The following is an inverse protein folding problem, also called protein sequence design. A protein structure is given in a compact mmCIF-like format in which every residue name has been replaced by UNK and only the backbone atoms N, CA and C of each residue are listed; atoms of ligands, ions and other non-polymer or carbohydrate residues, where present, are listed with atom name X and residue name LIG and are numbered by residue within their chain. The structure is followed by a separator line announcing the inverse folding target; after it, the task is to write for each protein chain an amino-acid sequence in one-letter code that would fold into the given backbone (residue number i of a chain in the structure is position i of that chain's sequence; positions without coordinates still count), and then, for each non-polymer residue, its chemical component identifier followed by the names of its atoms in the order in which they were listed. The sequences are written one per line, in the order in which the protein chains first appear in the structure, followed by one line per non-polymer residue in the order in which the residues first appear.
data_IF_879096045836
#
_entry.id   IF_879096045836
#
_cell.length_a   1.000
_cell.length_b   1.000
_cell.length_c   1.000
_cell.angle_alpha   90.00
_cell.angle_beta   90.00
_cell.angle_gamma   90.00
#
_symmetry.space_group_name_H-M   'P 1'
#
loop_
_entity.id
_entity.type
_entity.pdbx_description
1 polymer ?
#
# COMPACT_ATOMS: atom_id res chain seq x y z
N UNK A 1 12.08 6.70 15.42
CA UNK A 1 11.73 7.05 16.45
C UNK A 1 11.50 5.84 17.64
N UNK A 2 10.64 5.38 17.30
CA UNK A 2 9.76 4.55 18.49
C UNK A 2 10.47 3.45 18.53
N UNK A 3 11.36 2.79 18.05
CA UNK A 3 12.21 2.02 18.72
C UNK A 3 13.78 2.42 19.56
N UNK A 4 14.40 3.53 19.28
CA UNK A 4 15.35 4.44 19.53
C UNK A 4 15.22 5.06 20.86
N UNK A 5 13.72 5.09 21.24
CA UNK A 5 12.77 5.67 22.55
C UNK A 5 12.59 4.39 23.24
N UNK A 6 12.72 3.23 23.03
CA UNK A 6 13.28 1.98 23.71
C UNK A 6 14.65 1.73 24.07
N UNK A 7 15.08 2.39 23.56
CA UNK A 7 16.83 2.21 24.01
C UNK A 7 17.35 1.40 23.00
N UNK A 8 17.09 1.20 21.54
CA UNK A 8 17.87 0.38 20.35
C UNK A 8 18.35 1.49 19.52
N UNK A 9 19.66 1.08 18.75
CA UNK A 9 20.51 2.03 18.51
C UNK A 9 19.83 1.70 16.71
N UNK A 10 19.12 2.35 15.97
CA UNK A 10 18.72 2.27 14.97
C UNK A 10 19.33 3.20 13.95
N UNK A 11 19.66 2.44 12.58
CA UNK A 11 20.03 2.96 11.52
C UNK A 11 18.75 2.46 10.48
N UNK A 12 18.47 3.21 9.56
CA UNK A 12 16.82 3.43 8.66
C UNK A 12 17.95 3.74 7.59
N UNK A 13 18.26 2.65 6.75
CA UNK A 13 19.05 2.38 5.37
C UNK A 13 17.72 2.96 4.08
N UNK A 14 17.89 3.29 3.08
CA UNK A 14 16.89 3.47 2.56
C UNK A 14 18.25 4.37 0.88
N UNK A 15 17.24 4.66 0.15
CA UNK A 15 17.83 5.13 -1.39
C UNK A 15 17.64 6.36 -1.53
N UNK A 16 18.82 7.32 -2.31
CA UNK A 16 18.27 8.13 -2.80
C UNK A 16 17.30 8.56 -3.85
N UNK A 17 16.44 7.48 -4.54
CA UNK A 17 15.66 7.65 -5.59
C UNK A 17 14.41 7.18 -4.62
N UNK A 18 13.51 8.50 -4.81
CA UNK A 18 11.68 8.09 -4.75
C UNK A 18 11.08 7.72 -5.38
N UNK A 19 10.51 6.61 -5.16
CA UNK A 19 9.85 5.95 -5.76
C UNK A 19 8.23 6.35 -6.42
N UNK A 20 7.45 7.20 -5.44
CA UNK A 20 6.30 8.15 -5.93
C UNK A 20 6.35 8.90 -6.63
N UNK A 21 7.67 9.90 -6.14
CA UNK A 21 7.95 11.19 -7.33
C UNK A 21 8.69 10.81 -8.45
N UNK A 22 9.22 9.45 -8.41
CA UNK A 22 10.44 9.19 -10.09
C UNK A 22 11.70 9.97 -10.01
N UNK A 23 11.45 10.42 -9.04
CA UNK A 23 13.24 12.17 -8.66
C UNK A 23 14.14 11.17 -7.84
N UNK A 24 15.31 12.24 -7.81
CA UNK A 24 16.02 11.80 -6.41
C UNK A 24 15.81 12.74 -5.26
N UNK A 25 15.94 12.10 -4.46
CA UNK A 25 15.89 13.10 -3.01
C UNK A 25 17.33 14.21 -2.74
N UNK A 26 16.63 15.13 -2.63
CA UNK A 26 17.38 16.45 -2.20
C UNK A 26 18.39 15.69 -0.80
N UNK A 27 18.90 15.13 -0.90
CA UNK A 27 19.66 14.76 0.29
C UNK A 27 20.20 15.68 1.27
N UNK A 28 20.30 16.85 0.66
CA UNK A 28 21.32 18.09 1.49
C UNK A 28 20.46 18.84 1.36
N UNK A 29 19.00 18.92 1.78
CA UNK A 29 17.70 19.42 2.64
C UNK A 29 17.15 18.47 3.92
N UNK A 30 17.55 17.48 3.88
CA UNK A 30 17.21 16.38 5.03
C UNK A 30 18.07 16.48 6.09
N UNK A 31 17.60 16.98 7.28
CA UNK A 31 18.51 17.08 8.87
C UNK A 31 18.41 15.97 9.34
N UNK A 32 19.75 15.27 9.74
CA UNK A 32 19.96 13.93 10.44
C UNK A 32 19.79 14.27 11.95
N UNK A 33 20.05 15.64 12.59
CA UNK A 33 19.71 16.25 13.56
C UNK A 33 18.08 15.76 14.08
N UNK A 34 17.02 15.96 13.14
CA UNK A 34 15.71 15.82 13.63
C UNK A 34 15.54 14.51 13.55
N UNK A 35 15.85 13.50 13.71
CA UNK A 35 15.86 11.70 13.74
C UNK A 35 16.56 10.97 14.85
N UNK A 36 15.79 10.61 15.31
CA UNK A 36 16.53 9.75 16.70
C UNK A 36 17.39 8.52 16.41
N UNK A 37 17.32 8.33 14.93
CA UNK A 37 18.03 6.98 14.48
C UNK A 37 18.99 7.85 13.28
N UNK A 38 19.53 7.17 12.73
CA UNK A 38 20.74 7.20 11.29
C UNK A 38 20.45 7.13 10.48
N UNK A 39 20.32 8.07 9.71
CA UNK A 39 19.43 7.97 8.73
C UNK A 39 20.96 7.22 7.44
N UNK A 40 20.83 6.78 6.39
CA UNK A 40 22.07 6.24 5.56
C UNK A 40 21.18 6.04 4.06
N UNK A 41 22.15 6.87 3.30
CA UNK A 41 21.46 6.64 1.70
C UNK A 41 22.45 5.72 1.08
N UNK A 42 21.35 4.83 0.17
CA UNK A 42 22.21 4.07 -0.85
C UNK A 42 21.73 4.60 -2.47
N UNK A 43 22.88 4.92 -2.97
CA UNK A 43 22.85 5.48 -4.28
C UNK A 43 21.63 4.21 -5.12
N UNK A 44 20.46 5.03 -6.15
CA UNK A 44 19.79 3.56 -6.72
C UNK A 44 19.57 5.22 -8.09
N UNK A 45 19.48 4.37 -8.85
CA UNK A 45 19.30 5.20 -10.52
C UNK A 45 18.44 5.41 -10.71
N UNK A 46 17.49 4.84 -10.57
CA UNK A 46 15.41 5.46 -10.47
C UNK A 46 15.27 4.95 -12.02
N UNK A 47 13.71 5.45 -11.77
CA UNK A 47 13.05 4.75 -13.15
C UNK A 47 11.93 5.71 -13.39
N UNK A 48 11.00 5.36 -14.62
CA UNK A 48 10.13 6.10 -14.84
C UNK A 48 8.81 5.64 -14.56
N UNK A 49 9.18 4.29 -15.32
CA UNK A 49 7.50 3.62 -15.10
C UNK A 49 7.99 2.13 -13.91
N UNK A 50 6.94 2.05 -13.53
CA UNK A 50 6.32 0.73 -12.26
C UNK A 50 6.66 -0.53 -13.12
N UNK A 51 6.29 -0.69 -14.29
CA UNK A 51 6.84 -1.71 -15.08
C UNK A 51 7.91 -1.42 -16.11
N UNK A 52 9.25 -1.38 -15.70
CA UNK A 52 10.15 -0.94 -16.65
C UNK A 52 11.57 -2.08 -16.33
N UNK A 53 12.34 -2.56 -17.19
CA UNK A 53 13.65 -3.58 -17.30
C UNK A 53 14.83 -2.16 -16.53
N UNK A 54 14.30 -0.93 -17.03
CA UNK A 54 15.10 0.20 -15.91
C UNK A 54 15.30 -0.17 -14.42
N UNK A 55 13.90 -0.53 -14.20
CA UNK A 55 13.81 -0.66 -12.64
C UNK A 55 14.21 -1.83 -11.67
N UNK A 56 14.31 -3.25 -12.47
CA UNK A 56 14.60 -3.85 -12.27
C UNK A 56 16.48 -3.77 -12.51
N UNK A 57 16.94 -3.02 -13.23
CA UNK A 57 18.30 -2.61 -13.39
C UNK A 57 18.96 -1.64 -11.88
N UNK A 58 18.14 -0.48 -11.42
CA UNK A 58 17.55 0.06 -10.64
C UNK A 58 17.89 -0.27 -9.23
N UNK A 59 17.17 -1.37 -9.11
CA UNK A 59 17.12 -2.27 -7.64
C UNK A 59 18.04 -3.21 -7.58
N UNK A 60 19.25 -3.69 -8.45
CA UNK A 60 20.45 -4.22 -8.31
C UNK A 60 21.12 -3.82 -8.50
N UNK A 61 21.33 -2.51 -8.96
CA UNK A 61 22.18 -1.54 -8.43
C UNK A 61 22.13 -1.13 -6.79
N UNK A 62 21.19 -0.71 -6.52
CA UNK A 62 20.74 -0.52 -5.21
C UNK A 62 21.58 -1.85 -3.89
N UNK A 63 20.80 -2.85 -4.30
CA UNK A 63 21.27 -3.74 -3.60
C UNK A 63 23.18 -4.15 -3.56
N UNK A 64 23.53 -3.88 -4.52
CA UNK A 64 24.58 -4.11 -4.73
C UNK A 64 25.70 -2.83 -3.79
N UNK A 65 24.82 -1.42 -3.51
CA UNK A 65 25.67 -0.44 -2.71
C UNK A 65 24.77 -1.03 -1.47
N UNK A 66 23.98 -1.64 -1.40
CA UNK A 66 23.50 -1.85 -0.04
C UNK A 66 24.54 -2.92 0.66
N UNK A 67 24.81 -3.88 -0.33
CA UNK A 67 25.95 -5.05 -0.54
C UNK A 67 27.06 -4.34 0.73
N UNK A 68 27.81 -2.73 -0.47
CA UNK A 68 29.00 -2.19 0.29
C UNK A 68 29.45 -1.29 1.06
N UNK A 69 27.85 -0.58 1.60
CA UNK A 69 27.70 -0.21 2.98
C UNK A 69 27.45 -1.11 4.10
N UNK A 70 26.61 -2.33 3.86
CA UNK A 70 26.81 -3.43 5.09
C UNK A 70 28.31 -3.87 5.58
N UNK A 71 29.49 -4.31 4.21
CA UNK A 71 30.36 -4.88 4.74
C UNK A 71 31.54 -3.70 4.56
N UNK A 72 31.22 -1.99 4.97
CA UNK A 72 32.15 -0.97 5.29
C UNK A 72 31.34 -0.82 6.66
N UNK A 73 30.82 -0.61 7.67
CA UNK A 73 29.65 0.03 8.28
C UNK A 73 29.37 -1.29 9.42
N UNK A 74 28.81 -2.22 8.76
CA UNK A 74 27.84 -3.34 9.45
C UNK A 74 28.70 -4.03 10.67
N UNK A 75 28.24 -3.62 12.37
CA UNK A 75 28.34 -4.09 13.07
C UNK A 75 26.64 -3.69 13.65
N UNK A 76 25.81 -4.71 12.76
CA UNK A 76 24.59 -5.06 13.24
C UNK A 76 24.40 -6.09 13.82
N UNK A 77 22.88 -6.15 15.15
CA UNK A 77 22.62 -6.96 15.51
C UNK A 77 21.22 -7.41 14.70
N UNK A 78 21.12 -6.69 14.04
CA UNK A 78 19.77 -7.73 13.12
C UNK A 78 19.58 -6.61 12.35
N UNK A 79 19.05 -7.58 11.26
CA UNK A 79 18.52 -6.92 10.07
C UNK A 79 17.22 -7.03 9.87
N UNK A 80 16.14 -5.66 9.69
CA UNK A 80 14.85 -5.67 9.12
C UNK A 80 14.78 -4.86 8.24
N UNK A 81 13.78 -5.77 7.45
CA UNK A 81 14.00 -5.30 5.75
C UNK A 81 12.42 -5.64 5.16
N UNK A 82 11.94 -4.58 4.39
CA UNK A 82 10.98 -4.33 4.04
C UNK A 82 10.88 -5.17 2.71
N UNK A 83 9.88 -5.69 1.74
CA UNK A 83 10.09 -6.40 1.16
C UNK A 83 8.48 -6.24 -0.11
N UNK A 84 8.47 -5.80 -1.00
CA UNK A 84 9.98 -5.93 -2.45
C UNK A 84 10.46 -4.52 -1.69
N UNK A 85 11.83 -4.07 -2.46
CA UNK A 85 12.31 -5.24 -3.89
C UNK A 85 13.22 -6.09 -3.08
N UNK A 86 12.97 -7.98 -4.00
CA UNK A 86 13.10 -8.56 -3.58
C UNK A 86 14.77 -9.13 -3.25
N UNK A 87 15.81 -8.43 -4.51
CA UNK A 87 17.17 -8.26 -4.48
C UNK A 87 17.85 -7.73 -3.60
N UNK A 88 17.11 -6.33 -2.96
CA UNK A 88 17.63 -5.35 -2.12
C UNK A 88 17.67 -6.45 -1.23
N UNK A 89 16.45 -6.90 -0.65
CA UNK A 89 15.95 -8.33 0.21
C UNK A 89 16.90 -9.27 0.15
N UNK A 90 17.13 -9.52 -0.84
CA UNK A 90 18.61 -10.69 -0.82
C UNK A 90 19.51 -10.61 -0.84
N UNK A 91 20.39 -9.48 -0.98
CA UNK A 91 21.45 -8.35 -0.74
C UNK A 91 21.51 -8.25 0.92
N UNK A 92 20.61 -7.96 1.76
CA UNK A 92 20.42 -7.68 3.44
C UNK A 92 20.18 -9.44 3.80
N UNK A 93 19.40 -10.13 3.49
CA UNK A 93 19.60 -11.36 4.05
C UNK A 93 20.89 -12.32 3.91
N UNK A 94 21.27 -12.25 3.21
CA UNK A 94 23.03 -12.61 2.53
C UNK A 94 24.17 -12.26 3.73
N UNK A 95 23.68 -10.76 3.59
CA UNK A 95 24.92 -10.49 4.35
C UNK A 95 24.26 -11.21 5.77
N UNK A 96 23.07 -11.14 6.47
CA UNK A 96 22.96 -11.54 7.54
C UNK A 96 23.32 -12.70 7.97
N UNK A 97 22.95 -13.47 7.31
CA UNK A 97 23.82 -15.34 7.16
C UNK A 97 25.63 -15.45 7.70
N UNK A 98 25.77 -14.26 6.35
CA UNK A 98 27.59 -13.93 6.39
C UNK A 98 27.64 -14.16 7.60
N UNK A 99 26.97 -12.74 8.31
CA UNK A 99 27.50 -12.45 9.75
C UNK A 99 27.02 -13.38 10.79
N UNK A 100 26.25 -13.99 10.81
CA UNK A 100 25.55 -14.97 11.68
C UNK A 100 24.28 -14.10 12.33
N UNK A 101 23.79 -13.16 12.10
CA UNK A 101 22.59 -12.59 12.65
C UNK A 101 21.12 -12.16 12.22
N UNK A 102 20.46 -12.56 13.15
CA UNK A 102 19.22 -12.78 12.71
C UNK A 102 18.65 -11.74 11.15
N UNK A 103 18.15 -12.32 10.55
CA UNK A 103 17.24 -11.19 9.48
C UNK A 103 15.61 -11.49 9.43
N UNK A 104 14.79 -10.44 9.76
CA UNK A 104 13.91 -9.94 9.65
C UNK A 104 12.95 -9.59 8.87
N UNK A 105 11.91 -10.28 7.57
CA UNK A 105 11.49 -9.89 6.28
C UNK A 105 9.71 -9.24 6.84
N UNK A 106 10.23 -8.21 6.85
CA UNK A 106 8.59 -7.39 6.91
C UNK A 106 7.90 -7.47 4.79
N UNK A 107 6.81 -8.54 5.04
CA UNK A 107 6.00 -8.74 3.22
C UNK A 107 5.19 -7.29 3.28
N UNK A 108 5.66 -6.30 2.80
CA UNK A 108 4.22 -5.63 2.17
C UNK A 108 3.95 -5.53 1.21
N UNK A 109 4.37 -6.41 0.15
CA UNK A 109 3.57 -6.83 -1.42
C UNK A 109 4.32 -8.24 -1.77
N UNK A 110 3.30 -8.68 -2.96
CA UNK A 110 3.92 -9.95 -3.07
C UNK A 110 4.15 -9.77 -4.90
N UNK A 111 5.55 -10.08 -4.54
CA UNK A 111 6.31 -10.03 -6.06
C UNK A 111 6.76 -11.57 -6.29
N UNK A 112 6.53 -12.02 -7.52
CA UNK A 112 6.19 -11.42 -8.63
C UNK A 112 4.47 -11.38 -9.03
N UNK A 113 3.82 -11.59 -7.80
CA UNK A 113 2.53 -12.07 -8.27
C UNK A 113 1.51 -10.70 -8.41
N UNK A 114 1.84 -9.45 -7.83
CA UNK A 114 1.46 -8.49 -8.13
C UNK A 114 1.98 -7.66 -9.45
N UNK A 115 3.09 -8.10 -10.13
CA UNK A 115 3.55 -7.08 -11.34
C UNK A 115 2.51 -8.57 -12.73
N UNK A 116 2.17 -9.73 -12.04
CA UNK A 116 1.43 -10.10 -12.90
C UNK A 116 -0.15 -9.81 -13.46
N UNK A 117 -0.90 -8.88 -12.62
CA UNK A 117 -1.99 -8.08 -13.13
C UNK A 117 -1.89 -7.21 -14.49
N UNK A 118 -0.64 -6.75 -14.17
CA UNK A 118 -0.02 -5.66 -15.29
C UNK A 118 0.22 -6.47 -16.73
N UNK A 119 0.97 -8.07 -16.18
CA UNK A 119 1.51 -8.30 -17.66
C UNK A 119 1.31 -9.93 -17.14
N UNK A 120 0.01 -10.81 -17.73
CA UNK A 120 -0.18 -12.29 -17.61
C UNK A 120 -0.16 -12.55 -19.21
N UNK A 121 0.84 -13.03 -19.29
CA UNK A 121 0.37 -13.73 -20.70
C UNK A 121 1.22 -15.29 -20.53
N UNK A 122 0.54 -16.42 -20.53
CA UNK A 122 0.41 -17.79 -19.98
C UNK A 122 2.27 -18.24 -20.79
N UNK A 123 2.68 -18.73 -19.81
CA UNK A 123 4.13 -19.23 -20.20
C UNK A 123 5.23 -17.96 -20.12
N UNK A 124 5.11 -17.04 -21.05
CA UNK A 124 5.86 -16.13 -21.18
C UNK A 124 6.05 -15.48 -19.71
N UNK A 125 5.08 -14.90 -18.78
CA UNK A 125 4.96 -14.40 -17.67
C UNK A 125 6.16 -14.81 -16.50
N UNK A 126 6.06 -16.39 -17.08
CA UNK A 126 6.38 -17.42 -15.92
C UNK A 126 8.16 -17.27 -15.96
N UNK A 127 8.54 -17.23 -17.02
CA UNK A 127 9.81 -16.90 -17.88
C UNK A 127 10.51 -15.50 -17.44
N UNK A 128 9.61 -14.45 -17.74
CA UNK A 128 10.17 -12.94 -17.76
C UNK A 128 10.33 -12.87 -15.73
N UNK A 129 9.22 -13.16 -15.27
CA UNK A 129 9.09 -13.21 -13.25
C UNK A 129 9.93 -14.15 -12.69
N UNK A 130 10.52 -15.50 -13.37
CA UNK A 130 11.17 -16.35 -12.73
C UNK A 130 12.33 -15.63 -12.24
N UNK A 131 13.47 -14.49 -12.34
CA UNK A 131 14.20 -14.08 -11.71
C UNK A 131 13.91 -13.69 -10.55
N UNK A 132 12.96 -12.82 -10.65
CA UNK A 132 11.99 -12.21 -9.15
C UNK A 132 11.22 -13.19 -8.01
N UNK A 133 11.17 -14.21 -9.01
CA UNK A 133 10.34 -15.38 -7.62
C UNK A 133 11.67 -16.07 -6.99
N UNK A 134 12.71 -16.52 -8.08
CA UNK A 134 14.04 -17.20 -7.27
C UNK A 134 14.70 -16.14 -6.34
N UNK A 135 14.35 -15.18 -6.42
CA UNK A 135 14.79 -13.78 -5.37
C UNK A 135 14.52 -13.86 -4.29
N UNK A 136 13.30 -13.89 -4.05
CA UNK A 136 11.83 -13.77 -3.37
C UNK A 136 12.07 -15.23 -2.35
N UNK A 137 12.09 -16.49 -3.41
CA UNK A 137 12.42 -17.66 -2.77
C UNK A 137 13.87 -18.21 -1.80
N UNK A 138 14.74 -17.28 -2.55
CA UNK A 138 16.14 -17.04 -1.62
C UNK A 138 16.05 -16.69 -0.56
N UNK A 139 15.65 -15.40 -0.37
CA UNK A 139 15.19 -14.35 0.65
C UNK A 139 14.23 -15.35 1.99
N UNK A 140 13.67 -15.72 1.32
CA UNK A 140 12.35 -16.54 2.47
C UNK A 140 13.06 -17.95 2.65
N UNK A 141 14.39 -18.28 2.40
CA UNK A 141 15.00 -19.06 2.52
C UNK A 141 15.80 -18.89 4.15
N UNK A 142 16.40 -17.82 3.96
CA UNK A 142 17.00 -17.03 4.58
C UNK A 142 16.47 -16.45 6.11
N UNK A 143 15.27 -16.18 6.07
CA UNK A 143 14.63 -15.67 7.20
C UNK A 143 15.19 -16.08 8.72
N UNK A 144 14.67 -15.50 9.84
CA UNK A 144 14.82 -15.61 11.08
C UNK A 144 13.55 -15.37 11.34
N UNK A 145 13.00 -14.76 11.13
CA UNK A 145 11.36 -14.13 11.44
C UNK A 145 10.93 -13.76 9.97
N UNK A 146 9.39 -13.58 10.40
CA UNK A 146 8.39 -12.98 9.26
C UNK A 146 7.32 -11.79 9.92
N UNK A 147 7.15 -10.83 9.40
CA UNK A 147 6.28 -9.92 9.52
C UNK A 147 5.47 -9.66 8.07
N UNK A 148 4.25 -9.48 8.26
CA UNK A 148 3.51 -9.42 6.62
C UNK A 148 2.37 -8.14 7.45
N UNK A 149 1.80 -7.45 6.45
CA UNK A 149 0.71 -6.69 6.67
C UNK A 149 -0.78 -6.71 6.41
N UNK A 150 -0.27 -8.23 6.33
CA UNK A 150 -1.52 -9.03 6.02
C UNK A 150 -1.64 -10.77 6.89
N UNK A 151 -2.43 -11.35 6.97
CA UNK A 151 -2.08 -12.74 7.33
C UNK A 151 -1.67 -13.56 5.94
N UNK A 152 -2.44 -13.34 4.98
CA UNK A 152 -2.25 -14.08 3.66
C UNK A 152 -0.55 -13.62 3.26
N UNK A 153 0.05 -12.08 3.62
CA UNK A 153 1.32 -11.25 3.42
C UNK A 153 2.22 -12.58 4.14
N UNK A 154 1.91 -12.11 5.45
CA UNK A 154 2.53 -12.93 6.36
C UNK A 154 2.84 -14.94 6.33
N UNK A 155 2.35 -15.54 5.32
CA UNK A 155 2.12 -17.15 5.40
C UNK A 155 2.22 -17.11 3.91
N UNK A 156 2.57 -16.13 3.01
CA UNK A 156 2.72 -16.36 1.66
C UNK A 156 4.33 -16.90 1.51
N UNK A 157 5.33 -16.37 1.94
CA UNK A 157 6.82 -16.85 2.33
C UNK A 157 6.81 -18.79 2.41
N UNK A 158 5.82 -19.12 3.60
CA UNK A 158 5.79 -20.14 4.23
C UNK A 158 5.26 -21.93 3.25
N UNK A 159 4.18 -20.70 1.84
CA UNK A 159 3.13 -21.86 0.89
C UNK A 159 3.90 -23.50 1.15
N UNK A 160 5.29 -23.24 0.69
CA UNK A 160 6.08 -23.92 -0.08
C UNK A 160 7.11 -24.84 0.44
N UNK A 161 6.93 -23.93 2.13
CA UNK A 161 8.43 -24.56 2.83
C UNK A 161 8.02 -24.57 4.61
N UNK A 162 8.59 -26.07 4.60
CA UNK A 162 8.47 -26.57 6.27
C UNK A 162 9.45 -25.73 6.91
N UNK A 163 9.17 -24.10 6.95
CA UNK A 163 10.10 -23.40 7.93
C UNK A 163 8.82 -22.82 9.46
N UNK A 164 9.85 -23.19 9.89
CA UNK A 164 9.60 -23.24 11.44
C UNK A 164 9.86 -21.55 11.83
N UNK A 165 9.78 -20.68 11.64
CA UNK A 165 10.10 -19.25 12.38
C UNK A 165 9.03 -18.68 12.98
N UNK A 166 9.40 -17.26 14.05
CA UNK A 166 8.41 -16.58 14.11
C UNK A 166 8.33 -15.92 13.75
N UNK A 167 6.51 -15.75 13.76
CA UNK A 167 6.07 -14.77 12.20
C UNK A 167 4.49 -13.84 12.96
N UNK A 168 4.74 -12.97 12.90
CA UNK A 168 3.68 -11.98 13.78
C UNK A 168 2.83 -10.93 12.18
N UNK A 169 1.18 -10.84 12.33
CA UNK A 169 0.81 -9.92 11.66
C UNK A 169 0.76 -8.85 12.06
N UNK A 170 1.52 -7.42 11.50
CA UNK A 170 0.96 -6.12 11.55
C UNK A 170 0.50 -5.12 10.71
N UNK A 171 -0.76 -5.41 10.83
CA UNK A 171 -1.34 -4.35 9.82
C UNK A 171 -1.12 -2.93 9.51
N UNK A 172 -1.13 -2.45 8.69
CA UNK A 172 -0.64 -0.80 8.22
C UNK A 172 -1.51 -0.14 8.70
N UNK A 173 -1.41 0.48 10.23
CA UNK A 173 -2.11 1.73 10.71
C UNK A 173 -2.14 2.64 9.95
N UNK A 174 -2.79 3.46 10.98
CA UNK A 174 -3.24 4.99 10.64
C UNK A 174 -3.17 5.75 11.59
N UNK A 175 -2.73 7.48 11.30
CA UNK A 175 -2.21 7.95 12.18
C UNK A 175 -3.58 8.50 12.79
N UNK A 176 -4.25 7.95 14.10
CA UNK A 176 -5.69 8.84 14.11
C UNK A 176 -5.26 10.03 15.33
N UNK A 177 -4.37 10.44 15.64
CA UNK A 177 -4.24 11.86 16.70
C UNK A 177 -4.44 12.81 14.92
N UNK A 178 -4.11 12.32 13.70
CA UNK A 178 -3.29 13.72 12.81
C UNK A 178 -4.98 13.50 12.22
N UNK A 179 -5.52 12.07 12.47
CA UNK A 179 -7.00 11.76 11.30
C UNK A 179 -7.96 12.33 11.99
N UNK A 180 -8.14 12.46 13.50
CA UNK A 180 -9.17 13.24 14.42
C UNK A 180 -8.72 14.84 14.62
N UNK A 181 -7.66 15.57 14.47
CA UNK A 181 -7.16 16.23 14.29
C UNK A 181 -8.19 17.32 13.04
N UNK A 182 -8.11 16.54 12.20
CA UNK A 182 -8.70 16.77 10.61
C UNK A 182 -10.11 16.95 10.45
N UNK A 183 -10.32 16.24 11.15
CA UNK A 183 -12.19 16.44 11.77
C UNK A 183 -12.44 17.44 11.98
N UNK A 184 -11.89 18.01 12.96
CA UNK A 184 -11.73 19.19 13.68
C UNK A 184 -11.88 20.47 13.36
N UNK A 185 -10.98 20.11 12.00
CA UNK A 185 -10.66 21.42 11.30
C UNK A 185 -11.59 21.56 10.30
N UNK A 186 -11.73 20.43 9.33
CA UNK A 186 -12.32 20.86 8.22
C UNK A 186 -13.69 20.56 7.99
N UNK A 187 -14.39 20.12 9.34
CA UNK A 187 -15.22 19.68 9.09
C UNK A 187 -16.43 20.39 9.02
N UNK A 188 -16.34 21.96 9.26
CA UNK A 188 -17.03 23.40 9.24
C UNK A 188 -16.81 22.93 7.81
N UNK A 189 -15.85 23.56 6.90
CA UNK A 189 -15.80 23.40 5.38
C UNK A 189 -16.33 22.66 4.61
N UNK A 190 -16.65 21.48 4.88
CA UNK A 190 -17.23 20.00 4.23
C UNK A 190 -18.74 20.22 4.17
N UNK A 191 -19.21 20.94 3.23
CA UNK A 191 -21.23 21.09 3.67
C UNK A 191 -21.83 19.56 2.76
N UNK A 192 -22.62 19.04 3.35
CA UNK A 192 -23.57 18.33 3.18
C UNK A 192 -24.78 18.33 3.17
N UNK A 193 -25.87 18.55 2.48
CA UNK A 193 -26.87 18.94 2.60
C UNK A 193 -27.76 17.49 3.93
N UNK A 194 -28.58 17.87 4.59
CA UNK A 194 -29.19 16.87 5.67
C UNK A 194 -29.85 15.65 4.83
N UNK A 195 -30.26 16.05 3.64
CA UNK A 195 -31.57 14.90 2.84
C UNK A 195 -30.65 13.57 2.45
N UNK A 196 -28.86 14.53 2.11
CA UNK A 196 -28.30 13.52 1.41
C UNK A 196 -27.29 12.45 2.04
N UNK A 197 -27.11 10.92 1.39
CA UNK A 197 -26.67 10.19 1.73
C UNK A 197 -25.65 10.21 0.54
N UNK A 198 -24.31 10.01 1.29
CA UNK A 198 -23.23 9.62 0.93
C UNK A 198 -21.86 8.92 0.72
N UNK A 199 -21.92 8.10 -0.14
CA UNK A 199 -20.85 6.61 -0.27
C UNK A 199 -20.13 7.42 -1.42
N UNK A 200 -18.94 6.93 -0.17
CA UNK A 200 -17.57 7.65 -0.53
C UNK A 200 -16.48 6.59 -0.32
N UNK A 201 -15.75 7.01 -1.48
CA UNK A 201 -14.61 6.13 -2.30
C UNK A 201 -13.25 7.09 -1.78
N UNK A 202 -12.15 6.62 -1.02
CA UNK A 202 -10.97 7.82 -1.14
C UNK A 202 -9.89 6.77 -1.21
N UNK A 203 -8.70 6.74 -2.28
CA UNK A 203 -7.84 6.46 -2.97
C UNK A 203 -7.48 6.86 -4.12
N UNK A 204 -6.03 5.82 -5.17
CA UNK A 204 -6.15 6.38 -6.20
C UNK A 204 -7.17 5.65 -7.30
N UNK A 205 -7.17 6.85 -8.19
CA UNK A 205 -8.49 6.27 -9.14
C UNK A 205 -7.28 5.49 -10.57
N UNK A 206 -7.32 4.19 -9.97
CA UNK A 206 -6.35 3.01 -10.87
C UNK A 206 -6.62 2.07 -11.34
N UNK A 207 -5.98 1.06 -12.03
CA UNK A 207 -6.82 -0.24 -12.75
C UNK A 207 -6.85 -1.04 -11.59
N UNK A 208 -6.43 -1.28 -10.04
CA UNK A 208 -6.68 -1.94 -9.14
C UNK A 208 -7.80 -2.36 -8.74
N UNK A 209 -8.83 -0.93 -8.80
CA UNK A 209 -9.74 -0.39 -8.26
C UNK A 209 -11.18 -0.20 -9.22
N UNK A 210 -12.16 -0.78 -8.78
CA UNK A 210 -13.14 -0.78 -9.48
C UNK A 210 -14.17 0.73 -9.42
N UNK A 211 -13.54 1.47 -9.75
CA UNK A 211 -14.67 2.69 -9.73
C UNK A 211 -15.29 3.38 -10.44
N UNK A 212 -15.11 2.51 -11.47
CA UNK A 212 -16.26 2.13 -13.14
C UNK A 212 -17.83 1.80 -12.38
N UNK A 213 -17.81 0.79 -11.64
CA UNK A 213 -18.70 0.26 -11.37
C UNK A 213 -19.62 0.98 -10.67
N UNK A 214 -18.88 1.88 -9.51
CA UNK A 214 -19.03 2.95 -8.88
C UNK A 214 -20.14 3.83 -9.20
N UNK A 215 -19.55 4.35 -10.52
CA UNK A 215 -20.15 5.26 -11.22
C UNK A 215 -21.30 5.12 -11.58
N UNK A 216 -21.37 3.70 -12.43
CA UNK A 216 -22.28 3.42 -12.80
C UNK A 216 -23.15 2.91 -11.87
N UNK A 217 -23.16 2.50 -11.06
CA UNK A 217 -24.18 2.46 -10.12
C UNK A 217 -24.98 3.76 -9.47
N UNK A 218 -24.07 5.32 -9.63
CA UNK A 218 -24.69 6.16 -9.40
C UNK A 218 -25.69 6.54 -10.31
N UNK A 219 -25.51 5.73 -11.35
CA UNK A 219 -26.64 6.59 -13.28
C UNK A 219 -27.76 5.72 -12.20
N UNK A 220 -27.65 4.32 -12.01
CA UNK A 220 -28.50 3.16 -11.48
C UNK A 220 -29.36 3.67 -10.64
N UNK A 221 -28.50 4.32 -9.62
CA UNK A 221 -29.89 4.92 -8.46
C UNK A 221 -30.38 5.94 -8.93
N UNK A 222 -29.99 7.11 -9.74
CA UNK A 222 -30.84 7.71 -10.60
C UNK A 222 -31.96 7.64 -11.04
N UNK A 223 -31.68 6.48 -11.68
CA UNK A 223 -32.72 5.76 -13.08
C UNK A 223 -33.95 5.08 -12.05
N UNK A 224 -33.59 4.67 -10.68
CA UNK A 224 -34.38 4.26 -9.55
C UNK A 224 -35.10 4.84 -8.33
N UNK A 225 -34.80 6.53 -8.29
CA UNK A 225 -35.49 7.69 -7.96
C UNK A 225 -34.87 7.88 -6.62
N UNK A 226 -33.75 7.52 -6.54
CA UNK A 226 -32.73 7.37 -5.27
C UNK A 226 -31.52 9.13 -5.54
N UNK A 227 -32.31 9.79 -5.88
CA UNK A 227 -31.37 11.41 -5.82
C UNK A 227 -31.21 11.56 -4.88
N UNK A 228 -31.30 11.67 -3.56
CA UNK A 228 -30.56 11.80 -2.14
C UNK A 228 -29.19 11.26 -2.48
N UNK A 229 -28.95 9.97 -3.05
CA UNK A 229 -27.66 9.68 -2.83
C UNK A 229 -26.50 10.15 -3.69
N UNK A 230 -25.38 10.59 -3.40
CA UNK A 230 -24.27 11.27 -3.69
C UNK A 230 -22.77 10.17 -3.68
N UNK A 231 -22.67 9.85 -4.73
CA UNK A 231 -20.94 9.05 -4.68
C UNK A 231 -20.31 10.34 -4.79
N UNK A 232 -19.06 10.32 -3.78
CA UNK A 232 -17.88 11.21 -3.88
C UNK A 232 -16.74 10.20 -4.10
N UNK A 233 -16.12 10.55 -4.90
CA UNK A 233 -14.89 9.61 -5.66
C UNK A 233 -13.37 10.79 -4.85
N UNK A 234 -12.71 10.57 -3.69
CA UNK A 234 -11.99 11.62 -3.47
C UNK A 234 -10.58 10.70 -4.17
N UNK A 235 -9.49 11.74 -4.43
CA UNK A 235 -8.07 10.77 -4.62
C UNK A 235 -8.34 11.41 -6.68
N UNK A 236 -7.23 11.28 -6.52
CA UNK A 236 -6.56 11.12 -8.39
C UNK A 236 -5.83 10.37 -8.86
N UNK A 237 -5.52 9.84 -10.11
CA UNK A 237 -5.44 8.74 -11.26
C UNK A 237 -5.41 8.51 -12.54
N UNK A 238 -4.49 7.71 -13.40
CA UNK A 238 -4.45 7.80 -14.47
C UNK A 238 -6.13 7.26 -15.25
N UNK A 239 -7.30 6.79 -14.23
CA UNK A 239 -8.33 6.42 -15.16
C UNK A 239 -9.16 7.64 -14.76
N UNK A 240 -8.78 9.05 -13.93
CA UNK A 240 -9.64 9.89 -13.91
C UNK A 240 -10.56 10.39 -14.93
N UNK A 241 -9.79 11.10 -15.78
CA UNK A 241 -10.51 11.41 -17.14
C UNK A 241 -11.95 10.04 -17.51
N UNK A 242 -11.44 9.37 -18.42
CA UNK A 242 -11.79 8.44 -18.99
C UNK A 242 -12.93 8.11 -18.12
N UNK A 243 -13.41 8.12 -16.38
CA UNK A 243 -14.45 7.71 -15.32
C UNK A 243 -15.31 9.11 -15.38
N UNK A 244 -14.88 10.07 -15.65
CA UNK A 244 -15.08 11.87 -15.20
C UNK A 244 -16.39 11.38 -16.66
N UNK A 245 -15.80 11.43 -17.79
CA UNK A 245 -16.41 11.76 -19.23
C UNK A 245 -17.50 10.24 -18.99
N UNK A 246 -16.85 8.64 -18.95
CA UNK A 246 -18.10 8.18 -18.34
C UNK A 246 -19.05 8.87 -17.70
N UNK A 247 -19.00 9.16 -16.46
CA UNK A 247 -20.27 10.02 -15.73
C UNK A 247 -20.74 11.12 -16.56
N UNK A 248 -19.84 11.95 -17.23
CA UNK A 248 -21.09 12.74 -17.87
C UNK A 248 -21.79 11.86 -18.97
N UNK A 249 -21.06 11.13 -19.66
CA UNK A 249 -21.97 10.32 -20.73
C UNK A 249 -22.70 9.80 -20.44
N UNK A 250 -23.82 8.62 -19.63
CA UNK A 250 -24.29 8.40 -18.98
C UNK A 250 -25.03 8.79 -17.74
N UNK A 251 -24.84 10.49 -17.87
CA UNK A 251 -25.81 12.09 -17.10
C UNK A 251 -25.90 10.86 -15.42
N UNK A 252 -24.95 10.87 -14.99
CA UNK A 252 -24.62 9.93 -13.45
C UNK A 252 -24.36 11.79 -12.45
N UNK A 253 -25.19 12.40 -12.51
CA UNK A 253 -25.01 13.79 -11.92
C UNK A 253 -25.05 13.44 -10.51
N UNK A 254 -25.29 12.54 -9.76
CA UNK A 254 -25.10 12.36 -8.37
C UNK A 254 -23.27 11.76 -8.03
N UNK A 255 -22.65 11.57 -8.63
CA UNK A 255 -21.80 11.20 -8.70
C UNK A 255 -20.66 12.49 -8.69
N UNK A 256 -19.71 12.71 -7.79
CA UNK A 256 -18.64 13.52 -7.71
C UNK A 256 -17.01 13.68 -7.50
N UNK A 257 -16.39 13.77 -8.44
CA UNK A 257 -15.00 13.52 -8.69
C UNK A 257 -14.42 14.62 -8.07
N UNK A 258 -14.16 14.76 -6.32
CA UNK A 258 -13.99 15.71 -5.34
C UNK A 258 -12.43 16.01 -5.91
N UNK A 259 -11.64 15.17 -6.07
CA UNK A 259 -10.16 15.33 -6.71
C UNK A 259 -8.94 14.87 -5.62
N UNK A 260 -8.11 15.17 -5.90
CA UNK A 260 -7.07 14.82 -4.53
C UNK A 260 -7.13 15.79 -2.96
N UNK A 261 -7.16 15.02 -2.05
CA UNK A 261 -8.10 15.95 -0.83
C UNK A 261 -6.60 15.30 0.50
N UNK A 262 -5.90 16.40 0.61
CA UNK A 262 -4.91 16.32 1.30
C UNK A 262 -5.27 15.36 3.22
N UNK A 263 -4.41 14.73 3.78
CA UNK A 263 -5.41 13.68 5.07
C UNK A 263 -6.27 14.15 5.34
N UNK A 264 -5.70 15.29 6.01
CA UNK A 264 -7.13 16.04 7.48
C UNK A 264 -7.89 15.99 7.07
N UNK A 265 -8.51 16.60 5.25
CA UNK A 265 -9.22 17.11 5.00
C UNK A 265 -10.12 15.60 4.22
N UNK A 266 -9.40 14.81 3.78
CA UNK A 266 -9.93 13.81 3.58
C UNK A 266 -10.86 12.76 4.74
N UNK A 267 -9.94 12.88 6.44
CA UNK A 267 -10.53 12.70 7.34
C UNK A 267 -12.24 12.90 7.83
N UNK A 268 -11.94 14.39 7.62
CA UNK A 268 -13.80 14.69 7.64
C UNK A 268 -14.43 14.75 6.53
N UNK A 269 -14.38 14.38 5.30
CA UNK A 269 -15.08 13.82 4.57
C UNK A 269 -15.46 12.07 4.71
N UNK A 270 -14.53 11.29 5.49
CA UNK A 270 -14.90 10.01 5.83
C UNK A 270 -15.76 10.16 6.89
N UNK A 271 -15.64 10.90 7.85
CA UNK A 271 -16.61 10.88 8.75
C UNK A 271 -17.66 11.86 8.42
N UNK A 272 -17.87 12.43 7.32
CA UNK A 272 -19.45 12.55 6.71
C UNK A 272 -19.77 11.70 6.04
N UNK A 273 -19.25 10.97 5.79
CA UNK A 273 -19.88 10.15 4.85
C UNK A 273 -20.79 8.94 5.59
N UNK A 274 -21.79 8.51 4.38
CA UNK A 274 -22.85 7.35 5.39
C UNK A 274 -22.37 5.79 5.47
N UNK A 275 -21.71 5.89 4.21
CA UNK A 275 -21.01 4.34 4.11
C UNK A 275 -19.54 4.60 3.24
N UNK A 276 -18.65 4.03 3.22
CA UNK A 276 -17.49 3.73 2.50
C UNK A 276 -17.27 2.54 1.97
N UNK A 277 -16.63 2.93 0.53
CA UNK A 277 -16.72 1.74 0.01
C UNK A 277 -14.96 1.18 -0.67
N UNK A 278 -14.69 -0.02 -0.52
CA UNK A 278 -13.83 -0.43 -0.49
C UNK A 278 -13.48 -1.37 -1.78
N UNK A 279 -13.76 -0.44 -2.87
CA UNK A 279 -14.09 -1.21 -4.49
C UNK A 279 -12.95 -1.31 -5.44
N UNK A 280 -12.71 -2.64 -5.46
CA UNK A 280 -11.04 -3.47 -6.23
C UNK A 280 -12.29 -4.23 -7.31
N UNK A 281 -11.47 -4.81 -8.45
CA UNK A 281 -11.47 -5.36 -9.73
C UNK A 281 -11.47 -7.15 -9.10
N UNK A 282 -12.02 -8.06 -9.41
CA UNK A 282 -12.19 -9.05 -8.83
C UNK A 282 -10.74 -9.70 -9.20
N UNK A 283 -9.71 -9.15 -10.05
CA UNK A 283 -8.42 -10.04 -10.53
C UNK A 283 -7.39 -9.13 -8.98
N UNK A 284 -7.54 -8.45 -9.04
CA UNK A 284 -6.82 -7.61 -7.88
C UNK A 284 -6.15 -8.56 -6.47
N UNK A 285 -4.70 -8.73 -6.35
CA UNK A 285 -4.29 -10.03 -5.17
C UNK A 285 -3.95 -8.69 -4.31
N UNK A 286 -4.73 -8.01 -4.02
CA UNK A 286 -4.23 -6.98 -2.33
C UNK A 286 -5.33 -7.54 -1.46
N UNK A 287 -4.89 -7.74 -0.27
CA UNK A 287 -5.60 -8.11 0.68
C UNK A 287 -6.07 -7.04 1.45
N UNK A 288 -5.70 -6.49 2.78
CA UNK A 288 -5.76 -5.33 3.23
C UNK A 288 -4.87 -4.52 2.95
N UNK A 289 -5.33 -3.15 2.57
CA UNK A 289 -4.81 -1.77 2.17
C UNK A 289 -4.88 -0.87 3.17
N UNK A 290 -4.33 -0.29 3.15
CA UNK A 290 -3.52 1.38 3.62
C UNK A 290 -4.53 2.06 4.43
N UNK A 291 -5.86 2.27 3.09
CA UNK A 291 -7.01 2.85 3.52
C UNK A 291 -7.98 2.40 4.34
N UNK A 292 -8.09 1.36 4.71
CA UNK A 292 -8.85 0.32 5.58
C UNK A 292 -8.55 1.30 7.05
N UNK A 293 -7.49 1.35 7.45
CA UNK A 293 -7.37 1.98 8.73
C UNK A 293 -8.10 3.56 8.94
N UNK A 294 -7.99 3.81 7.66
CA UNK A 294 -8.73 5.77 7.70
C UNK A 294 -9.97 5.42 7.96
N UNK A 295 -11.30 4.10 7.00
CA UNK A 295 -12.18 3.71 7.20
C UNK A 295 -12.55 3.47 8.37
N UNK A 296 -12.29 2.70 8.99
CA UNK A 296 -12.22 2.11 10.45
C UNK A 296 -12.01 3.35 11.45
N UNK A 297 -11.42 3.83 11.31
CA UNK A 297 -11.20 5.45 12.07
C UNK A 297 -12.49 6.32 11.80
N UNK A 298 -12.84 6.39 10.57
CA UNK A 298 -14.47 7.18 10.42
C UNK A 298 -15.45 6.67 11.07
N UNK A 299 -15.10 5.16 11.33
CA UNK A 299 -16.65 4.74 12.36
C UNK A 299 -17.95 4.41 11.11
N UNK A 300 -17.57 4.30 10.07
CA UNK A 300 -18.39 4.18 8.96
C UNK A 300 -18.91 2.44 8.62
N UNK A 301 -20.09 2.11 8.32
CA UNK A 301 -20.33 0.84 7.52
C UNK A 301 -19.37 0.64 5.75
N UNK A 302 -19.06 -0.24 5.31
CA UNK A 302 -18.47 -0.53 4.61
C UNK A 302 -18.85 -1.31 3.91
N UNK A 303 -18.63 -0.95 2.14
CA UNK A 303 -19.31 -2.20 1.51
C UNK A 303 -17.64 -2.44 0.78
N UNK A 304 -17.59 -3.69 0.41
CA UNK A 304 -16.43 -4.21 0.18
C UNK A 304 -16.44 -5.38 -0.93
N UNK A 305 -16.02 -5.13 -1.89
CA UNK A 305 -14.97 -6.26 -2.85
C UNK A 305 -14.23 -6.32 -3.30
N UNK A 306 -13.04 -6.25 -2.82
CA UNK A 306 -12.20 -7.34 -1.99
C UNK A 306 -12.19 -8.69 -1.97
N UNK A 307 -11.90 -9.58 -2.58
CA UNK A 307 -11.50 -11.22 -3.27
C UNK A 307 -10.77 -11.34 -2.05
N UNK A 308 -10.12 -10.55 -1.13
CA UNK A 308 -9.19 -11.52 -0.25
C UNK A 308 -9.79 -12.03 0.99
N UNK A 309 -10.17 -13.83 1.26
CA UNK A 309 -11.02 -14.28 2.20
C UNK A 309 -10.61 -13.37 3.47
N UNK A 310 -9.25 -13.53 3.80
CA UNK A 310 -8.63 -12.61 5.41
C UNK A 310 -9.73 -11.46 5.42
N UNK A 311 -9.47 -10.72 4.48
CA UNK A 311 -10.44 -9.60 4.79
C UNK A 311 -11.54 -9.36 4.20
N UNK A 312 -12.29 -10.57 3.94
CA UNK A 312 -13.81 -10.46 3.70
C UNK A 312 -14.08 -11.32 5.23
N UNK A 313 -13.55 -12.58 5.87
CA UNK A 313 -14.17 -12.91 7.14
C UNK A 313 -14.03 -12.04 8.45
N UNK A 314 -12.74 -10.54 7.80
CA UNK A 314 -13.11 -9.79 9.33
C UNK A 314 -14.37 -8.95 8.72
N UNK A 315 -14.47 -8.30 7.74
CA UNK A 315 -15.73 -7.52 7.42
C UNK A 315 -17.38 -8.56 8.06
N UNK A 316 -17.01 -9.31 8.07
CA UNK A 316 -18.15 -10.42 8.45
C UNK A 316 -18.34 -10.43 9.95
N UNK A 317 -17.01 -11.36 10.64
CA UNK A 317 -16.82 -11.19 11.88
C UNK A 317 -17.00 -10.22 12.60
N UNK A 318 -16.38 -9.25 12.57
CA UNK A 318 -16.34 -7.69 13.13
C UNK A 318 -17.42 -7.06 12.80
N UNK A 319 -18.51 -7.07 11.88
CA UNK A 319 -19.70 -6.46 11.61
C UNK A 319 -19.68 -4.98 11.55
N UNK A 320 -18.38 -4.43 10.96
CA UNK A 320 -18.21 -3.12 10.41
C UNK A 320 -18.71 -3.09 8.77
N UNK A 321 -19.19 -3.77 8.12
CA UNK A 321 -19.48 -3.89 6.28
C UNK A 321 -20.05 -5.12 6.26
N UNK A 322 -20.49 -5.35 4.70
CA UNK A 322 -21.03 -5.99 3.92
C UNK A 322 -20.26 -6.73 2.44
N UNK A 323 -19.59 -7.51 2.63
CA UNK A 323 -19.19 -7.82 0.95
C UNK A 323 -20.11 -8.39 0.09
N UNK A 324 -19.78 -8.09 -1.11
CA UNK A 324 -20.58 -8.37 -2.33
C UNK A 324 -19.79 -8.89 -3.53
#
# INVERSE_FOLDING_TARGET
DFLSDMGYKVDLITTTFQHWEKAQRDIGKIKEDEYKFGLKFIYEPGYKKNIDLKRIGSHRIAAGNLTKLLNKEGDYDLLYCEIPPNDVALAAAKYAKKKGIPFVADVNDLWPEAMRMVLDIPVMSDVIFYPILRDAEKVYSLVSGIIGTSDEYRDRPLKNKKLSVPKETVYVGNEIREFDEGIEIYSGEIKKEEEEFWVTYAGTIGTSYDIRTMVLAGGELLKRGYHNIKIKILGNGPLQEELEKLAADKQCTNVEFVGYTPYPKMAAYLRKSDVLVNSFVKKAPQSIVTKIGDYLAAGRPMINTCMSQEFRNKVEKDGFGINI
#
